data_IF_697082855113
#
_entry.id   IF_697082855113
#
_cell.length_a   1.000
_cell.length_b   1.000
_cell.length_c   1.000
_cell.angle_alpha   90.00
_cell.angle_beta   90.00
_cell.angle_gamma   90.00
#
_symmetry.space_group_name_H-M   'P 1'
#
loop_
_entity.id
_entity.type
_entity.pdbx_description
1 polymer ?
#
# COMPACT_ATOMS: atom_id res chain seq x y z
N UNK A 1 -0.70 41.40 14.91
CA UNK A 1 0.37 40.31 14.95
C UNK A 1 -0.59 39.54 13.95
N UNK A 2 1.00 39.37 12.82
CA UNK A 2 0.37 38.26 11.92
C UNK A 2 0.58 36.98 11.89
N UNK A 3 0.06 36.20 11.76
CA UNK A 3 -0.80 34.22 11.56
C UNK A 3 0.83 34.19 10.71
N UNK A 4 1.50 33.03 12.04
CA UNK A 4 2.92 32.48 11.83
C UNK A 4 2.45 31.22 10.78
N UNK A 5 2.96 31.46 9.81
CA UNK A 5 2.41 29.87 8.59
C UNK A 5 3.39 28.84 9.24
N UNK A 6 3.04 28.18 10.13
CA UNK A 6 3.26 26.64 10.02
C UNK A 6 3.95 26.14 8.51
N UNK A 7 5.34 26.13 8.32
CA UNK A 7 6.12 25.30 7.39
C UNK A 7 6.10 24.13 7.92
N UNK A 8 5.08 23.30 7.43
CA UNK A 8 5.01 22.01 7.44
C UNK A 8 6.63 21.38 6.33
N UNK A 9 7.52 21.17 7.41
CA UNK A 9 8.48 20.66 6.69
C UNK A 9 8.22 19.69 5.65
N UNK A 10 9.05 19.75 4.32
CA UNK A 10 9.18 18.96 3.33
C UNK A 10 9.58 17.29 3.63
N UNK A 11 8.93 16.39 4.02
CA UNK A 11 9.42 15.21 4.06
C UNK A 11 10.16 15.01 2.73
N UNK A 12 11.43 14.79 3.14
CA UNK A 12 12.04 14.19 2.13
C UNK A 12 12.27 12.55 1.76
N UNK A 13 10.96 12.25 1.17
CA UNK A 13 11.03 10.81 1.25
C UNK A 13 10.12 10.82 -0.02
N UNK A 14 9.91 10.20 -0.67
CA UNK A 14 8.96 9.58 -2.15
C UNK A 14 7.28 9.68 -1.34
N UNK A 15 6.10 10.31 -1.27
CA UNK A 15 5.44 9.95 -1.23
C UNK A 15 4.88 8.42 -0.60
N UNK A 16 4.66 7.90 0.34
CA UNK A 16 4.64 6.65 0.09
C UNK A 16 2.94 6.11 -0.35
N UNK A 17 3.25 4.82 -1.26
CA UNK A 17 2.26 4.70 -2.01
C UNK A 17 1.09 3.94 -1.08
N UNK A 18 0.39 4.70 -1.23
CA UNK A 18 -1.01 5.06 -0.50
C UNK A 18 -1.67 3.25 -0.10
N UNK A 19 -1.18 3.04 1.28
CA UNK A 19 -1.85 1.47 1.45
C UNK A 19 -3.44 0.85 1.39
N UNK A 20 -4.06 1.78 1.02
CA UNK A 20 -5.73 1.06 0.44
C UNK A 20 -5.20 0.94 -1.25
N UNK A 21 -4.13 1.36 -1.75
CA UNK A 21 -4.26 1.24 -3.03
C UNK A 21 -3.43 0.11 -3.16
N UNK A 22 -1.97 -0.19 -2.50
CA UNK A 22 -1.63 -1.16 -2.48
C UNK A 22 -2.60 -2.93 -1.97
N UNK A 23 -3.15 -2.64 -0.58
CA UNK A 23 -4.31 -3.73 -0.49
C UNK A 23 -5.19 -4.03 -1.83
N UNK A 24 -5.78 -2.82 -2.68
CA UNK A 24 -6.54 -3.07 -3.72
C UNK A 24 -5.88 -3.77 -4.97
N UNK A 25 -4.78 -3.75 -5.37
CA UNK A 25 -3.75 -4.58 -6.11
C UNK A 25 -3.47 -5.84 -5.11
N UNK A 26 -3.18 -6.07 -4.15
CA UNK A 26 -2.86 -7.21 -3.30
C UNK A 26 -4.50 -8.58 -3.40
N UNK A 27 -5.73 -7.42 -3.37
CA UNK A 27 -6.85 -7.89 -3.63
C UNK A 27 -6.97 -8.56 -4.87
N UNK A 28 -6.96 -7.68 -5.94
CA UNK A 28 -7.38 -7.92 -7.14
C UNK A 28 -6.43 -9.03 -7.80
N UNK A 29 -4.95 -9.52 -7.38
CA UNK A 29 -4.32 -10.39 -7.67
C UNK A 29 -5.17 -11.63 -7.62
N UNK A 30 -4.98 -11.99 -5.70
CA UNK A 30 -5.89 -12.83 -5.16
C UNK A 30 -6.70 -13.38 -6.00
N UNK A 31 -7.76 -12.55 -5.84
CA UNK A 31 -9.44 -12.63 -6.26
C UNK A 31 -9.53 -13.12 -7.71
N UNK A 32 -8.60 -12.66 -9.10
CA UNK A 32 -8.68 -13.24 -10.48
C UNK A 32 -7.32 -14.12 -10.15
N UNK A 33 -6.21 -14.63 -9.48
CA UNK A 33 -5.69 -15.63 -9.53
C UNK A 33 -4.56 -15.69 -10.56
N UNK A 34 -4.18 -13.76 -10.57
CA UNK A 34 -3.20 -13.76 -11.44
C UNK A 34 -2.09 -13.56 -11.35
N UNK A 35 -0.81 -13.52 -11.86
CA UNK A 35 0.44 -12.86 -11.09
C UNK A 35 0.62 -11.58 -10.74
N UNK A 36 1.88 -11.35 -9.56
CA UNK A 36 1.46 -10.02 -9.37
C UNK A 36 2.09 -9.15 -10.34
N UNK A 37 2.82 -9.47 -11.79
CA UNK A 37 3.21 -8.69 -12.69
C UNK A 37 2.07 -8.19 -13.56
N UNK A 38 1.09 -8.81 -13.53
CA UNK A 38 -0.50 -8.83 -14.26
C UNK A 38 -0.82 -7.47 -13.52
N UNK A 39 -0.62 -7.46 -11.97
CA UNK A 39 -1.58 -6.30 -11.49
C UNK A 39 -1.78 -5.13 -12.26
N UNK A 40 -3.01 -4.42 -12.41
CA UNK A 40 -2.49 -3.03 -13.05
C UNK A 40 -1.70 -2.00 -12.32
N UNK A 41 -1.31 -1.30 -13.34
CA UNK A 41 -0.14 -0.43 -12.69
C UNK A 41 -0.94 0.64 -12.10
N UNK A 42 -1.67 1.05 -12.20
CA UNK A 42 -2.62 1.74 -10.73
C UNK A 42 -2.65 1.52 -9.33
N UNK A 43 -1.88 0.27 -9.05
CA UNK A 43 -1.90 -0.23 -7.84
C UNK A 43 -0.54 0.24 -7.19
N UNK A 44 0.50 0.24 -8.13
CA UNK A 44 1.49 0.74 -7.65
C UNK A 44 2.30 -0.74 -8.80
N UNK A 45 3.94 -0.02 -8.47
CA UNK A 45 4.77 -1.53 -8.67
C UNK A 45 4.28 -2.94 -8.30
N UNK A 46 4.52 -3.96 -9.12
CA UNK A 46 4.21 -5.14 -8.95
C UNK A 46 5.24 -6.00 -7.51
N UNK A 47 6.43 -4.91 -7.53
CA UNK A 47 7.24 -5.91 -6.18
C UNK A 47 7.07 -5.53 -4.80
N UNK A 48 6.04 -3.85 -4.76
CA UNK A 48 5.52 -3.51 -3.89
C UNK A 48 4.60 -4.30 -3.47
N UNK A 49 3.54 -4.67 -4.52
CA UNK A 49 2.72 -5.64 -3.74
C UNK A 49 3.22 -6.62 -3.39
N UNK A 50 3.88 -7.43 -3.96
CA UNK A 50 4.43 -8.82 -3.34
C UNK A 50 4.94 -8.59 -1.48
N UNK A 51 6.04 -7.84 -1.62
CA UNK A 51 6.90 -6.95 -0.41
C UNK A 51 5.75 -7.13 0.90
N UNK A 52 4.88 -6.12 0.36
CA UNK A 52 3.88 -5.78 1.06
C UNK A 52 2.38 -7.13 1.35
N UNK A 53 2.49 -7.87 0.99
CA UNK A 53 1.99 -8.84 1.02
C UNK A 53 2.38 -9.83 1.96
N UNK A 54 3.90 -10.07 1.35
CA UNK A 54 4.33 -11.08 2.47
C UNK A 54 4.61 -10.26 3.80
N UNK A 55 4.56 -9.33 3.84
CA UNK A 55 5.30 -8.22 5.65
C UNK A 55 4.24 -8.16 5.87
N UNK A 56 2.66 -7.97 5.65
CA UNK A 56 1.90 -7.94 6.18
C UNK A 56 1.07 -9.61 6.90
N UNK A 57 1.39 -10.26 5.62
CA UNK A 57 1.33 -11.86 6.06
C UNK A 57 1.55 -12.09 7.22
N UNK A 58 2.88 -12.16 7.40
CA UNK A 58 3.95 -12.26 8.50
C UNK A 58 3.64 -11.92 9.80
N UNK A 59 3.02 -10.50 9.62
CA UNK A 59 1.87 -9.71 11.07
C UNK A 59 0.64 -10.21 11.22
N UNK A 60 0.58 -11.10 10.60
CA UNK A 60 -1.19 -12.02 10.84
C UNK A 60 -1.86 -10.23 10.70
N UNK A 61 -1.83 -9.19 9.76
CA UNK A 61 -2.56 -8.55 9.54
C UNK A 61 -3.61 -8.67 8.70
N UNK A 62 -4.08 -9.84 7.64
CA UNK A 62 -4.73 -10.52 6.87
C UNK A 62 -5.57 -11.16 7.62
N UNK A 63 -5.15 -11.66 9.10
CA UNK A 63 -6.21 -12.70 9.72
C UNK A 63 -6.90 -11.89 10.51
N UNK A 64 -6.44 -10.56 10.98
CA UNK A 64 -7.10 -9.47 11.86
C UNK A 64 -8.20 -8.50 10.63
N UNK A 65 -7.81 -8.61 9.63
CA UNK A 65 -8.86 -8.17 8.50
C UNK A 65 -9.67 -8.89 8.19
N UNK A 66 -10.04 -10.46 7.84
CA UNK A 66 -10.20 -11.46 7.67
C UNK A 66 -11.67 -11.75 9.09
N UNK A 67 -11.29 -12.16 9.97
CA UNK A 67 -11.50 -12.43 11.49
C UNK A 67 -13.08 -11.86 12.07
N UNK A 68 -13.43 -11.20 10.72
CA UNK A 68 -14.59 -10.60 11.27
C UNK A 68 -15.77 -11.42 10.93
#
# INVERSE_FOLDING_TARGET
>A
MPRERLSFSLAHGVPRVDDRRVLGGIVYVIRNGLQWKDAQKEHGPHKTLCNRFIRWSHLGIFDRIFAT
#
